data_IF_308499761868
#
_entry.id   IF_308499761868
#
_cell.length_a   1.000
_cell.length_b   1.000
_cell.length_c   1.000
_cell.angle_alpha   90.00
_cell.angle_beta   90.00
_cell.angle_gamma   90.00
#
_symmetry.space_group_name_H-M   'P 1'
#
loop_
_entity.id
_entity.type
_entity.pdbx_description
1 polymer ?
#
# COMPACT_ATOMS: atom_id res chain seq x y z
N UNK A 1 18.34 8.98 -13.43
CA UNK A 1 17.25 7.89 -13.04
C UNK A 1 15.98 7.92 -14.18
N UNK A 2 15.52 5.83 -14.09
CA UNK A 2 14.87 6.21 -15.42
C UNK A 2 13.16 6.33 -14.48
N UNK A 3 12.51 6.77 -15.61
CA UNK A 3 11.18 6.84 -15.27
C UNK A 3 10.34 6.68 -16.56
N UNK A 4 8.74 6.68 -16.19
CA UNK A 4 8.16 6.59 -17.48
C UNK A 4 6.79 7.00 -17.59
N UNK A 5 5.80 7.95 -18.00
CA UNK A 5 5.26 8.34 -17.46
C UNK A 5 3.86 8.36 -19.40
N UNK A 6 2.89 8.33 -18.18
CA UNK A 6 1.68 8.09 -18.93
C UNK A 6 0.50 8.83 -18.96
N UNK A 7 0.05 9.17 -19.94
CA UNK A 7 -1.22 10.11 -19.51
C UNK A 7 -2.62 9.72 -19.74
N UNK A 8 -3.93 9.70 -19.08
CA UNK A 8 -5.00 9.27 -19.58
C UNK A 8 -6.13 10.02 -18.61
N UNK A 9 -6.98 10.63 -20.13
CA UNK A 9 -7.55 11.68 -19.48
C UNK A 9 -6.73 12.85 -18.85
N UNK A 10 -7.24 13.07 -17.84
CA UNK A 10 -7.10 14.42 -17.04
C UNK A 10 -5.41 13.78 -16.12
N UNK A 11 -5.18 12.77 -15.78
CA UNK A 11 -4.86 11.64 -15.05
C UNK A 11 -3.44 11.12 -15.86
N UNK A 12 -1.62 11.45 -14.51
CA UNK A 12 -1.23 11.19 -15.27
C UNK A 12 -0.15 9.54 -14.11
N UNK A 13 0.33 8.83 -15.06
CA UNK A 13 1.36 7.83 -13.85
C UNK A 13 2.23 7.94 -14.24
N UNK A 14 3.42 8.03 -13.21
CA UNK A 14 4.53 8.03 -13.29
C UNK A 14 5.02 6.80 -12.77
N UNK A 15 6.00 5.44 -13.26
CA UNK A 15 6.47 4.90 -13.10
C UNK A 15 8.23 5.06 -13.35
N UNK A 16 9.06 4.90 -11.80
CA UNK A 16 10.05 5.33 -11.36
C UNK A 16 10.37 4.59 -10.82
N UNK A 17 12.48 4.23 -11.04
CA UNK A 17 12.77 3.68 -9.66
C UNK A 17 13.51 4.22 -8.85
N UNK A 18 12.97 4.14 -7.82
CA UNK A 18 14.14 5.30 -6.52
C UNK A 18 13.27 5.11 -4.94
N UNK A 19 13.32 5.70 -4.22
CA UNK A 19 12.96 6.16 -2.94
C UNK A 19 11.31 6.29 -3.00
N UNK A 20 10.81 5.83 -2.16
CA UNK A 20 9.44 6.05 -2.60
C UNK A 20 8.74 7.13 -1.54
N UNK A 21 9.77 7.70 -0.52
CA UNK A 21 9.80 8.89 0.52
C UNK A 21 9.95 10.40 -0.58
N UNK A 22 10.97 9.77 -1.53
CA UNK A 22 10.93 11.39 -2.06
C UNK A 22 9.74 11.48 -2.81
N UNK A 23 8.43 11.05 -2.98
CA UNK A 23 7.31 11.36 -3.38
C UNK A 23 6.73 12.88 -2.87
N UNK A 24 6.52 13.81 -3.77
CA UNK A 24 5.41 14.67 -3.59
C UNK A 24 4.10 14.29 -3.22
N UNK A 25 3.56 13.35 -3.59
CA UNK A 25 2.39 12.83 -3.46
C UNK A 25 1.42 12.85 -2.31
N UNK A 26 0.46 13.60 -2.23
CA UNK A 26 -0.14 13.54 -1.21
C UNK A 26 -0.87 12.63 -0.09
N UNK A 27 -0.74 11.45 -0.42
CA UNK A 27 -1.10 9.81 -0.38
C UNK A 27 0.26 9.28 -0.28
N UNK A 28 0.75 8.69 0.50
CA UNK A 28 2.10 7.64 0.34
C UNK A 28 1.06 6.08 0.70
N UNK A 29 1.45 5.07 -0.45
CA UNK A 29 1.09 3.63 0.45
C UNK A 29 1.92 3.01 1.42
N UNK A 30 1.04 2.19 2.03
CA UNK A 30 1.91 1.18 2.83
C UNK A 30 1.50 -0.10 2.80
N UNK A 31 1.77 -1.54 2.55
CA UNK A 31 2.09 -2.58 2.34
C UNK A 31 2.21 -3.41 3.89
N UNK A 32 0.74 -3.77 4.25
CA UNK A 32 0.81 -4.19 5.64
C UNK A 32 0.38 -5.46 6.04
N UNK A 33 0.69 -5.84 7.47
CA UNK A 33 -0.13 -7.07 7.99
C UNK A 33 -1.14 -6.39 8.77
N UNK A 34 -2.34 -7.49 9.05
CA UNK A 34 -3.59 -7.37 10.14
C UNK A 34 -3.56 -6.14 11.33
N UNK A 35 -2.14 -6.19 11.51
CA UNK A 35 -1.93 -5.45 12.83
C UNK A 35 -1.05 -4.20 12.75
N UNK A 36 -0.88 -4.12 11.83
CA UNK A 36 0.11 -3.02 11.08
C UNK A 36 1.38 -2.67 11.81
N UNK A 37 2.20 -3.63 11.76
CA UNK A 37 3.36 -3.91 13.08
C UNK A 37 4.33 -2.90 11.97
N UNK A 38 4.50 -2.45 10.75
CA UNK A 38 5.46 -1.95 9.93
C UNK A 38 7.01 -2.14 10.26
N UNK A 39 7.05 -3.54 10.83
CA UNK A 39 8.64 -4.59 11.15
C UNK A 39 9.49 -4.27 9.91
N UNK A 40 9.31 -4.05 8.61
CA UNK A 40 10.11 -4.39 7.15
C UNK A 40 9.62 -3.64 5.78
N UNK A 41 10.67 -3.40 5.47
CA UNK A 41 10.78 -3.19 3.65
C UNK A 41 10.16 -1.76 3.76
N UNK A 42 9.32 -1.20 3.34
CA UNK A 42 8.66 0.14 2.53
C UNK A 42 8.06 0.79 3.72
N UNK A 43 6.93 -0.27 4.66
CA UNK A 43 6.46 0.34 5.60
C UNK A 43 7.29 0.85 6.56
N UNK A 44 8.52 0.01 7.23
CA UNK A 44 9.42 0.47 7.93
C UNK A 44 9.97 1.80 7.94
N UNK A 45 10.52 1.95 6.35
CA UNK A 45 11.14 3.34 6.04
C UNK A 45 10.10 4.24 6.41
N UNK A 46 8.66 4.13 5.87
CA UNK A 46 7.92 5.07 6.02
C UNK A 46 7.58 5.29 7.73
N UNK A 47 7.81 4.51 8.72
CA UNK A 47 7.58 4.78 10.00
C UNK A 47 8.39 5.17 10.74
N UNK A 48 9.84 4.97 10.15
CA UNK A 48 10.64 5.88 10.50
C UNK A 48 10.55 7.29 9.88
N UNK A 49 10.17 7.45 8.93
CA UNK A 49 10.35 9.29 8.43
C UNK A 49 9.28 9.41 9.34
N UNK A 50 7.76 9.12 9.24
CA UNK A 50 6.72 9.81 9.93
C UNK A 50 6.52 9.67 11.64
N UNK A 51 7.37 8.62 12.35
CA UNK A 51 7.25 8.15 13.41
C UNK A 51 6.07 7.79 14.16
N UNK A 52 6.43 7.52 15.69
CA UNK A 52 5.19 6.35 16.30
C UNK A 52 3.97 6.72 16.12
N UNK A 53 3.22 7.69 16.00
CA UNK A 53 1.93 8.67 15.81
C UNK A 53 1.25 7.85 14.75
N UNK A 54 2.31 7.30 13.78
CA UNK A 54 1.30 6.14 12.61
C UNK A 54 0.54 5.16 12.90
N UNK A 55 1.71 4.62 14.01
CA UNK A 55 1.14 2.92 14.72
C UNK A 55 0.15 2.87 15.97
N UNK A 56 0.62 4.26 15.93
CA UNK A 56 -0.89 4.43 17.92
C UNK A 56 -2.00 4.91 17.44
N UNK A 57 -2.11 5.71 15.73
CA UNK A 57 -3.24 5.86 14.93
C UNK A 57 -3.86 4.79 14.44
N UNK A 58 -3.02 3.73 13.45
CA UNK A 58 -3.70 2.46 13.29
C UNK A 58 -4.05 1.48 14.33
N UNK A 59 -3.60 1.66 14.98
CA UNK A 59 -3.57 0.44 16.07
C UNK A 59 -5.72 0.85 17.06
N UNK A 60 -5.90 1.81 16.42
CA UNK A 60 -7.50 2.42 16.78
C UNK A 60 -8.12 1.60 16.36
N UNK A 61 -7.73 0.92 14.82
CA UNK A 61 -8.73 -0.16 13.87
C UNK A 61 -8.10 -1.04 13.92
N UNK A 62 -7.07 -2.09 14.45
CA UNK A 62 -6.76 -3.35 14.37
C UNK A 62 -7.51 -4.12 14.86
N UNK A 63 -7.54 -5.52 14.69
CA UNK A 63 -6.68 -5.93 13.52
C UNK A 63 -7.71 -6.10 12.39
N UNK A 64 -6.78 -5.31 11.60
CA UNK A 64 -8.24 -4.93 9.63
C UNK A 64 -7.88 -5.97 8.99
N UNK A 65 -8.76 -6.14 8.27
CA UNK A 65 -9.28 -7.48 7.11
C UNK A 65 -8.25 -7.61 5.99
N UNK A 66 -7.98 -8.38 5.83
CA UNK A 66 -6.96 -8.91 4.45
C UNK A 66 -7.60 -8.02 3.09
N UNK A 67 -7.05 -7.45 2.41
CA UNK A 67 -7.41 -6.80 1.23
C UNK A 67 -8.37 -5.39 1.95
N UNK A 68 -8.14 -5.27 3.30
CA UNK A 68 -8.75 -3.54 3.73
C UNK A 68 -7.79 -2.71 3.31
N UNK A 69 -8.15 -1.03 3.71
CA UNK A 69 -7.34 -0.06 3.44
C UNK A 69 -7.75 0.64 4.08
N UNK A 70 -6.77 0.95 5.37
CA UNK A 70 -6.76 2.27 6.31
C UNK A 70 -6.55 3.36 6.30
N UNK A 71 -6.38 4.47 6.81
CA UNK A 71 -5.94 5.42 6.71
C UNK A 71 -5.85 6.52 8.08
N UNK A 72 -4.19 6.35 8.07
CA UNK A 72 -4.03 7.19 9.03
C UNK A 72 -2.77 8.26 8.67
N UNK A 73 -2.69 9.48 10.01
CA UNK A 73 -1.64 10.22 9.99
C UNK A 73 -0.27 10.15 9.09
N UNK A 74 0.22 11.07 8.66
CA UNK A 74 1.52 11.05 7.91
C UNK A 74 2.77 11.47 8.96
N UNK A 75 2.09 11.60 10.32
CA UNK A 75 3.21 12.46 11.03
C UNK A 75 3.93 13.29 10.84
N UNK A 76 5.10 12.89 11.02
CA UNK A 76 6.24 14.30 10.46
C UNK A 76 6.98 13.90 9.19
N UNK A 77 5.55 13.49 8.09
CA UNK A 77 5.79 13.48 6.74
C UNK A 77 5.48 14.80 6.56
N UNK A 78 6.32 15.38 6.17
CA UNK A 78 6.14 17.38 5.47
C UNK A 78 5.52 17.33 4.28
N UNK A 79 5.81 16.31 3.38
CA UNK A 79 4.87 16.25 2.04
C UNK A 79 3.78 15.50 2.40
N UNK A 80 3.49 14.50 2.92
CA UNK A 80 2.45 13.62 2.58
C UNK A 80 1.19 14.05 3.98
N UNK A 81 -0.04 14.05 3.60
CA UNK A 81 -1.24 14.13 4.49
C UNK A 81 -1.61 12.64 5.10
N UNK A 82 -1.51 12.13 4.52
CA UNK A 82 -2.34 10.56 4.88
C UNK A 82 -0.89 9.08 4.33
N UNK A 83 -1.23 8.03 4.93
CA UNK A 83 -0.70 6.92 4.43
C UNK A 83 -2.03 6.15 4.74
N UNK A 84 -1.80 5.33 3.21
CA UNK A 84 -2.66 4.35 3.09
C UNK A 84 -2.34 3.13 3.46
N UNK A 85 -2.40 2.19 4.54
CA UNK A 85 -2.46 0.69 4.76
C UNK A 85 -3.02 0.15 3.88
N UNK A 86 -2.23 -1.03 3.31
CA UNK A 86 -3.34 -1.78 2.26
C UNK A 86 -2.71 -3.54 2.76
N UNK A 87 -3.79 -3.70 3.41
CA UNK A 87 -3.31 -5.06 4.34
C UNK A 87 -3.35 -6.44 3.23
N UNK A 88 -2.15 -6.64 3.16
CA UNK A 88 -1.66 -8.04 2.31
C UNK A 88 -1.46 -9.02 2.57
N UNK A 89 -0.78 -8.99 3.61
CA UNK A 89 -0.31 -10.48 4.68
C UNK A 89 -0.88 -10.48 5.87
N UNK A 90 -1.87 -11.72 5.71
CA UNK A 90 -2.47 -12.31 6.92
C UNK A 90 -2.15 -14.03 6.88
N UNK A 91 -1.03 -13.98 7.57
CA UNK A 91 -0.74 -15.87 7.36
C UNK A 91 -1.87 -16.42 7.39
N UNK A 92 -2.88 -16.79 8.51
CA UNK A 92 -3.90 -17.51 9.03
C UNK A 92 -5.09 -17.76 7.91
N UNK A 93 -5.34 -16.33 7.56
CA UNK A 93 -6.32 -16.58 6.16
C UNK A 93 -6.15 -17.10 4.90
N UNK A 94 -4.31 -16.36 5.00
CA UNK A 94 -3.74 -17.33 3.55
C UNK A 94 -4.15 -18.69 3.38
N UNK A 95 -3.90 -18.96 4.33
CA UNK A 95 -3.83 -20.58 4.06
C UNK A 95 -5.33 -21.36 4.29
N UNK A 96 -6.42 -20.28 5.02
CA UNK A 96 -7.76 -21.21 5.10
C UNK A 96 -8.09 -20.97 2.98
N UNK A 97 -8.01 -19.73 2.17
CA UNK A 97 -7.96 -19.42 1.08
C UNK A 97 -7.44 -20.22 0.22
N UNK A 98 -5.80 -20.41 0.45
CA UNK A 98 -5.19 -21.40 -0.17
C UNK A 98 -5.85 -23.11 -0.44
N UNK A 99 -6.76 -23.16 0.92
CA UNK A 99 -7.42 -24.83 1.17
C UNK A 99 -8.62 -24.76 0.04
N UNK A 100 -8.74 -23.78 -0.68
CA UNK A 100 -10.16 -23.98 -1.29
C UNK A 100 -9.51 -23.92 -3.28
N UNK A 101 -8.71 -24.35 -3.55
CA UNK A 101 -8.15 -24.94 -4.89
C UNK A 101 -7.84 -23.48 -5.41
N UNK A 102 -7.98 -22.66 -4.93
CA UNK A 102 -7.69 -20.90 -5.83
C UNK A 102 -5.93 -21.17 -5.69
N UNK A 103 -4.98 -20.84 -6.33
CA UNK A 103 -3.70 -20.27 -6.42
C UNK A 103 -3.29 -18.93 -5.97
N UNK A 104 -2.18 -19.45 -4.73
CA UNK A 104 -1.63 -18.19 -3.95
C UNK A 104 -1.61 -16.78 -4.91
N UNK A 105 -1.06 -17.13 -6.24
CA UNK A 105 -0.93 -16.05 -7.36
C UNK A 105 -2.87 -15.43 -7.78
N UNK A 106 -3.37 -16.10 -7.49
CA UNK A 106 -4.74 -15.46 -8.22
C UNK A 106 -5.34 -14.64 -6.80
N UNK A 107 -5.27 -14.74 -5.52
CA UNK A 107 -5.28 -13.99 -4.19
C UNK A 107 -4.86 -13.52 -3.73
N UNK A 108 -3.21 -13.25 -4.24
CA UNK A 108 -2.79 -12.33 -4.28
C UNK A 108 -3.33 -10.81 -5.38
N UNK A 109 -3.78 -11.23 -6.82
CA UNK A 109 -3.72 -10.01 -7.74
C UNK A 109 -5.26 -9.79 -6.91
N UNK A 110 -5.89 -10.78 -6.76
CA UNK A 110 -7.29 -10.12 -6.57
C UNK A 110 -7.15 -8.97 -4.88
N UNK A 111 -6.07 -9.56 -4.01
CA UNK A 111 -5.93 -8.44 -2.61
C UNK A 111 -5.32 -7.31 -3.67
N UNK A 112 -4.67 -7.54 -4.93
CA UNK A 112 -3.55 -6.44 -4.71
C UNK A 112 -5.02 -5.32 -5.87
N UNK A 113 -5.71 -6.11 -6.59
CA UNK A 113 -6.54 -4.96 -7.45
C UNK A 113 -7.64 -4.72 -6.37
N UNK A 114 -7.95 -5.09 -5.69
CA UNK A 114 -9.11 -4.51 -4.41
C UNK A 114 -8.56 -3.56 -3.95
N UNK A 115 -7.39 -3.92 -2.77
CA UNK A 115 -6.53 -2.78 -2.28
C UNK A 115 -6.56 -1.55 -2.96
N UNK A 116 -5.68 -1.48 -4.45
CA UNK A 116 -5.80 -0.41 -5.41
C UNK A 116 -6.64 0.25 -5.55
N UNK A 117 -8.38 -0.12 -6.09
CA UNK A 117 -9.45 0.34 -6.18
C UNK A 117 -10.07 0.82 -5.17
N UNK A 118 -9.81 0.58 -3.63
CA UNK A 118 -10.26 1.08 -2.68
C UNK A 118 -9.11 2.66 -2.27
N UNK A 119 -8.12 2.22 -2.69
CA UNK A 119 -7.21 3.77 -2.21
C UNK A 119 -7.38 4.86 -3.48
N UNK A 120 -8.17 4.65 -4.58
CA UNK A 120 -8.61 4.98 -5.58
C UNK A 120 -10.06 5.70 -5.42
N UNK A 121 -10.93 4.73 -4.00
CA UNK A 121 -12.76 5.03 -3.88
C UNK A 121 -11.79 6.08 -2.69
N UNK A 122 -11.06 5.73 -1.87
CA UNK A 122 -10.98 7.17 -0.83
C UNK A 122 -10.29 8.17 -1.16
N UNK A 123 -9.43 8.00 -1.84
CA UNK A 123 -8.78 9.34 -3.03
C UNK A 123 -10.08 10.33 -3.25
N UNK A 124 -11.17 9.72 -3.80
CA UNK A 124 -11.92 10.52 -4.42
C UNK A 124 -12.76 11.61 -3.37
N UNK A 125 -13.21 10.21 -2.08
CA UNK A 125 -14.33 10.67 -0.92
C UNK A 125 -13.35 11.73 -0.06
N UNK A 126 -11.78 11.55 0.16
CA UNK A 126 -10.79 12.78 0.64
C UNK A 126 -10.44 14.02 0.07
N UNK A 127 -11.14 14.20 -1.39
CA UNK A 127 -10.81 15.15 -2.11
C UNK A 127 -9.26 14.64 -2.71
N UNK A 128 -8.84 13.96 -2.47
CA UNK A 128 -7.17 13.82 -2.79
C UNK A 128 -6.79 13.60 -4.33
N UNK A 129 -5.65 13.73 -4.61
CA UNK A 129 -5.28 14.64 -6.44
C UNK A 129 -4.36 13.69 -6.59
N UNK A 130 -3.14 13.09 -5.57
CA UNK A 130 -1.93 12.65 -5.72
C UNK A 130 -1.44 11.35 -5.02
N UNK A 131 -1.25 9.91 -5.34
CA UNK A 131 -1.18 8.74 -4.76
C UNK A 131 0.79 8.22 -5.02
N UNK A 132 0.84 7.73 -4.36
CA UNK A 132 2.11 6.69 -4.56
C UNK A 132 2.53 5.47 -3.99
N UNK A 133 2.53 4.52 -4.61
CA UNK A 133 2.30 3.19 -4.35
C UNK A 133 3.51 2.63 -4.82
N UNK A 134 3.66 1.68 -3.43
CA UNK A 134 5.32 0.96 -3.87
C UNK A 134 4.59 -0.14 -4.74
N UNK A 135 6.10 -1.25 -4.94
CA UNK A 135 6.07 -2.67 -5.73
C UNK A 135 5.37 -3.67 -4.76
N UNK A 136 3.66 -2.89 -4.55
CA UNK A 136 2.85 -3.87 -3.40
C UNK A 136 3.22 -5.40 -3.49
N UNK A 137 3.46 -6.33 -2.67
CA UNK A 137 3.57 -7.98 -2.89
C UNK A 137 4.94 -8.13 -3.37
N UNK A 138 5.96 -7.55 -3.85
CA UNK A 138 6.97 -7.57 -4.34
C UNK A 138 8.41 -8.01 -3.30
N UNK A 139 7.74 -7.40 -2.38
CA UNK A 139 8.55 -8.03 -0.68
C UNK A 139 8.15 -9.31 -0.04
N UNK A 140 7.58 -8.71 0.91
CA UNK A 140 7.35 -10.12 2.00
C UNK A 140 6.35 -11.29 1.23
N UNK A 141 5.74 -10.55 0.26
CA UNK A 141 4.56 -11.45 -0.41
C UNK A 141 5.45 -12.13 -1.67
N UNK A 142 6.69 -12.14 -1.78
CA UNK A 142 7.59 -12.29 -3.15
C UNK A 142 6.40 -12.67 -4.24
N UNK A 143 5.66 -11.65 -4.22
CA UNK A 143 5.02 -11.78 -6.37
C UNK A 143 6.29 -11.33 -6.99
N UNK A 144 7.11 -11.97 -8.12
CA UNK A 144 7.45 -11.49 -9.36
C UNK A 144 7.26 -9.67 -9.57
N UNK A 145 8.00 -8.76 -9.67
CA UNK A 145 8.16 -7.48 -10.09
C UNK A 145 7.36 -7.49 -11.48
N UNK A 146 7.48 -8.18 -12.37
CA UNK A 146 6.41 -8.04 -13.31
C UNK A 146 5.38 -8.10 -12.64
N UNK A 147 4.72 -8.64 -12.54
CA UNK A 147 2.99 -9.49 -12.31
C UNK A 147 2.58 -8.02 -11.81
N UNK A 148 3.66 -7.20 -10.54
CA UNK A 148 3.29 -6.48 -9.59
C UNK A 148 2.49 -5.38 -10.56
N UNK A 149 3.43 -5.07 -11.63
CA UNK A 149 3.64 -3.94 -12.43
C UNK A 149 2.38 -3.99 -13.36
N UNK A 150 2.14 -5.35 -13.68
CA UNK A 150 1.10 -5.60 -15.05
C UNK A 150 -0.19 -5.23 -14.12
#
# INVERSE_FOLDING_TARGET
MESRQYTFNNSTLTVKLGNILDTKAEVIVSSDDCYITMGGGVSRAILMAGGDIIIKDAQKMCPVPLGDVIVTTAGKMEKQKYVYHCITIDKKRRLQILSRQVTEEDVLNYLLQHAVDKCFQLMLSMDLTSIAFPAIGAGAARIPIRKVIE
#
